data_IF_260612486099
#
_entry.id   IF_260612486099
#
_cell.length_a   1.000
_cell.length_b   1.000
_cell.length_c   1.000
_cell.angle_alpha   90.00
_cell.angle_beta   90.00
_cell.angle_gamma   90.00
#
_symmetry.space_group_name_H-M   'P 1'
#
loop_
_entity.id
_entity.type
_entity.pdbx_description
1 polymer ?
#
# COMPACT_ATOMS: atom_id res chain seq x y z
N UNK A 1 21.77 0.91 18.87
CA UNK A 1 20.52 1.05 17.91
C UNK A 1 20.77 0.12 16.90
N UNK A 2 20.64 -1.30 16.71
CA UNK A 2 20.74 -2.17 15.48
C UNK A 2 22.53 -2.13 15.16
N UNK A 3 23.14 -0.96 15.19
CA UNK A 3 24.55 -1.25 14.91
C UNK A 3 25.56 -1.75 15.66
N UNK A 4 25.11 -2.15 16.96
CA UNK A 4 26.11 -2.65 18.17
C UNK A 4 26.10 -4.16 17.90
N UNK A 5 24.59 -4.85 17.62
CA UNK A 5 24.56 -6.44 17.42
C UNK A 5 24.11 -6.76 16.05
N UNK A 6 25.33 -7.39 15.44
CA UNK A 6 24.88 -7.47 13.86
C UNK A 6 23.58 -9.18 13.90
N UNK A 7 23.98 -10.03 14.67
CA UNK A 7 22.98 -10.66 15.30
C UNK A 7 21.56 -10.11 15.33
N UNK A 8 20.90 -9.43 15.18
CA UNK A 8 19.92 -8.38 15.32
C UNK A 8 19.45 -8.48 14.21
N UNK A 9 20.05 -7.89 13.46
CA UNK A 9 19.62 -7.60 12.09
C UNK A 9 18.55 -8.88 11.41
N UNK A 10 17.21 -8.04 11.37
CA UNK A 10 16.20 -9.22 10.81
C UNK A 10 16.68 -9.03 9.30
N UNK A 11 16.16 -10.50 9.15
CA UNK A 11 16.33 -10.87 7.59
C UNK A 11 15.54 -9.71 6.26
N UNK A 12 15.68 -9.85 5.21
CA UNK A 12 15.46 -9.01 4.90
C UNK A 12 13.98 -9.56 4.30
N UNK A 13 12.88 -8.62 4.34
CA UNK A 13 11.49 -9.11 4.30
C UNK A 13 10.90 -10.14 3.44
N UNK A 14 11.49 -10.57 2.11
CA UNK A 14 11.20 -11.05 1.24
C UNK A 14 11.44 -12.40 1.64
N UNK A 15 12.43 -12.60 2.24
CA UNK A 15 12.95 -14.34 2.73
C UNK A 15 11.78 -14.88 4.32
N UNK A 16 10.78 -13.90 4.57
CA UNK A 16 9.68 -14.47 5.46
C UNK A 16 9.20 -15.19 4.30
N UNK A 17 8.39 -16.26 4.82
CA UNK A 17 7.47 -17.19 4.09
C UNK A 17 5.86 -16.81 3.96
N UNK A 18 5.52 -15.96 4.68
CA UNK A 18 3.96 -14.79 4.47
C UNK A 18 4.21 -13.67 3.68
N UNK A 19 5.31 -13.46 3.00
CA UNK A 19 5.70 -12.04 1.84
C UNK A 19 4.89 -12.27 0.82
N UNK A 20 5.07 -13.39 0.42
CA UNK A 20 3.50 -13.65 -0.84
C UNK A 20 2.11 -13.58 -0.33
N UNK A 21 2.11 -14.21 0.57
CA UNK A 21 0.60 -13.55 1.09
C UNK A 21 -0.03 -12.16 1.14
N UNK A 22 1.16 -11.82 1.91
CA UNK A 22 1.34 -10.06 1.96
C UNK A 22 1.01 -9.66 0.56
N UNK A 23 1.70 -9.80 -0.30
CA UNK A 23 2.13 -9.16 -1.82
C UNK A 23 0.05 -9.23 -2.08
N UNK A 24 -0.56 -10.40 -2.12
CA UNK A 24 -1.48 -10.63 -2.40
C UNK A 24 -2.89 -10.04 -1.62
N UNK A 25 -2.44 -9.77 -0.44
CA UNK A 25 -3.45 -8.94 0.19
C UNK A 25 -3.14 -7.51 -0.56
N UNK A 26 -2.02 -6.57 -0.62
CA UNK A 26 -2.15 -5.54 -1.49
C UNK A 26 -3.22 -5.23 -2.83
N UNK A 27 -3.46 -6.40 -3.20
CA UNK A 27 -4.30 -6.62 -4.67
C UNK A 27 -5.77 -6.56 -4.32
N UNK A 28 -6.09 -6.28 -2.40
CA UNK A 28 -7.51 -6.46 -1.69
C UNK A 28 -8.13 -4.60 -2.14
N UNK A 29 -9.23 -4.87 -2.96
CA UNK A 29 -9.90 -3.40 -2.62
C UNK A 29 -9.70 -2.26 -1.77
N UNK A 30 -9.60 -3.15 -0.08
CA UNK A 30 -10.13 -1.83 0.59
C UNK A 30 -8.21 -1.04 0.39
N UNK A 31 -7.01 -2.15 0.59
CA UNK A 31 -5.92 -2.09 0.38
C UNK A 31 -5.98 -0.41 -0.56
N UNK A 32 -5.87 -1.04 -1.99
CA UNK A 32 -6.04 -0.20 -3.10
C UNK A 32 -6.82 1.09 -2.81
N UNK A 33 -7.78 0.92 -2.24
CA UNK A 33 -8.92 2.50 -2.27
C UNK A 33 -8.16 3.25 -0.78
N UNK A 34 -7.61 2.82 -0.21
CA UNK A 34 -6.84 3.28 1.05
C UNK A 34 -5.56 4.47 0.25
N UNK A 35 -4.93 3.43 -0.22
CA UNK A 35 -4.07 3.67 -0.97
C UNK A 35 -4.14 5.21 -1.79
N UNK A 36 -5.41 4.93 -2.68
CA UNK A 36 -5.50 6.62 -3.52
C UNK A 36 -6.19 7.41 -2.58
N UNK A 37 -6.85 6.99 -1.84
CA UNK A 37 -7.36 7.98 -0.58
C UNK A 37 -5.94 9.07 0.04
N UNK A 38 -4.97 8.16 0.53
CA UNK A 38 -3.50 8.69 0.93
C UNK A 38 -3.22 9.56 0.11
N UNK A 39 -3.18 8.88 -1.61
CA UNK A 39 -2.70 10.15 -3.03
C UNK A 39 -3.40 11.52 -2.86
N UNK A 40 -4.63 11.17 -2.86
CA UNK A 40 -6.14 12.00 -2.83
C UNK A 40 -5.84 13.28 -1.82
N UNK A 41 -5.35 12.76 -0.23
CA UNK A 41 -4.88 13.95 0.36
C UNK A 41 -3.46 14.44 0.53
N UNK A 42 -2.65 14.04 -0.20
CA UNK A 42 -1.51 15.13 -0.16
C UNK A 42 -1.77 15.89 -1.24
N UNK A 43 -2.81 15.53 -2.13
CA UNK A 43 -3.22 16.47 -3.12
C UNK A 43 -4.38 17.13 -3.31
N UNK A 44 -4.76 17.45 -2.46
CA UNK A 44 -6.24 18.05 -2.04
C UNK A 44 -6.25 19.23 -2.62
N UNK A 45 -5.78 19.97 -2.83
CA UNK A 45 -5.57 20.93 -2.81
C UNK A 45 -5.44 21.45 -4.70
N UNK A 46 -5.68 19.95 -5.16
CA UNK A 46 -5.17 20.12 -6.79
C UNK A 46 -6.18 19.25 -7.27
N UNK A 47 -7.71 19.47 -6.47
CA UNK A 47 -8.66 18.45 -6.94
C UNK A 47 -8.43 16.71 -6.51
N UNK A 48 -7.45 16.10 -5.68
CA UNK A 48 -7.49 14.62 -5.22
C UNK A 48 -8.57 14.57 -4.96
N UNK A 49 -9.34 14.66 -4.57
CA UNK A 49 -10.85 13.85 -4.40
C UNK A 49 -11.47 13.46 -5.59
N UNK A 50 -11.60 14.70 -6.70
CA UNK A 50 -12.11 14.63 -7.50
C UNK A 50 -11.65 13.46 -8.69
N UNK A 51 -9.97 13.40 -8.37
CA UNK A 51 -9.06 11.88 -9.46
C UNK A 51 -9.74 10.78 -8.24
N UNK A 52 -9.78 11.07 -6.79
CA UNK A 52 -10.01 9.46 -6.04
C UNK A 52 -11.29 9.15 -6.58
N UNK A 53 -12.48 9.98 -6.64
CA UNK A 53 -13.74 9.10 -7.55
C UNK A 53 -13.37 8.69 -8.79
N UNK A 54 -12.73 8.74 -9.63
CA UNK A 54 -12.33 7.98 -10.69
C UNK A 54 -11.66 7.03 -10.80
N UNK A 55 -10.79 6.79 -9.74
CA UNK A 55 -10.01 5.88 -9.24
C UNK A 55 -10.82 4.80 -8.91
N UNK A 56 -11.35 5.10 -7.88
CA UNK A 56 -12.61 3.97 -6.99
C UNK A 56 -13.71 3.37 -7.97
N UNK A 57 -14.28 3.86 -9.11
CA UNK A 57 -14.98 3.48 -10.15
C UNK A 57 -14.18 2.35 -10.82
N UNK A 58 -12.97 3.03 -11.23
CA UNK A 58 -11.70 2.20 -11.78
C UNK A 58 -11.43 0.61 -11.35
N UNK A 59 -11.67 0.73 -10.16
CA UNK A 59 -11.35 -0.08 -9.27
C UNK A 59 -12.37 -1.48 -8.80
N UNK A 60 -13.70 -0.43 -9.01
CA UNK A 60 -14.40 -1.64 -8.51
C UNK A 60 -15.05 -2.44 -10.00
N UNK A 61 -14.54 -1.45 -11.14
CA UNK A 61 -15.10 -2.07 -12.86
C UNK A 61 -13.74 -3.29 -12.84
N UNK A 62 -12.97 -3.97 -11.54
CA UNK A 62 -11.68 -4.33 -12.10
C UNK A 62 -11.64 -5.40 -10.73
N UNK A 63 -13.08 -5.26 -9.88
CA UNK A 63 -13.27 -6.92 -9.57
C UNK A 63 -14.35 -7.11 -9.96
#
# INVERSE_FOLDING_TARGET
KIKENPNLALPPLETYPDYDEALREKECFTYKLGEAFIKASKNWYGGGYIKLLFEIRKIEKRQ
#
